data_IF_933507103933
#
_entry.id   IF_933507103933
#
_cell.length_a   1.000
_cell.length_b   1.000
_cell.length_c   1.000
_cell.angle_alpha   90.00
_cell.angle_beta   90.00
_cell.angle_gamma   90.00
#
_symmetry.space_group_name_H-M   'P 1'
#
loop_
_entity.id
_entity.type
_entity.pdbx_description
1 polymer ?
#
# COMPACT_ATOMS: atom_id res chain seq x y z
N UNK A 1 -2.77 -3.76 -11.06
CA UNK A 1 -3.42 -3.15 -11.47
C UNK A 1 -4.97 -3.72 -11.21
N UNK A 2 -4.69 -5.04 -11.05
CA UNK A 2 -6.59 -5.91 -10.66
C UNK A 2 -6.66 -5.73 -9.48
N UNK A 3 -6.27 -5.46 -8.75
CA UNK A 3 -6.41 -5.69 -6.95
C UNK A 3 -7.89 -4.64 -6.09
N UNK A 4 -6.70 -2.78 -6.65
CA UNK A 4 -7.67 -2.02 -6.71
C UNK A 4 -8.49 -1.93 -7.33
N UNK A 5 -8.86 -2.07 -8.79
CA UNK A 5 -10.45 -1.85 -9.40
C UNK A 5 -11.25 -3.60 -8.54
N UNK A 6 -10.52 -4.49 -8.26
CA UNK A 6 -11.66 -5.19 -7.87
C UNK A 6 -12.42 -4.37 -5.98
N UNK A 7 -11.57 -4.45 -5.48
CA UNK A 7 -12.04 -3.88 -3.95
C UNK A 7 -12.12 -2.48 -3.86
N UNK A 8 -12.10 -2.09 -4.84
CA UNK A 8 -12.44 -0.45 -4.59
C UNK A 8 -13.58 -0.08 -5.88
N UNK A 9 -12.90 -0.04 -7.06
CA UNK A 9 -13.78 0.38 -8.55
C UNK A 9 -14.88 -0.27 -8.10
N UNK A 10 -14.96 -1.49 -8.48
CA UNK A 10 -15.88 -2.72 -8.87
C UNK A 10 -16.98 -2.43 -7.60
N UNK A 11 -16.30 -3.08 -6.17
CA UNK A 11 -17.33 -3.56 -5.33
C UNK A 11 -17.74 -2.43 -4.54
N UNK A 12 -17.10 -0.87 -4.21
CA UNK A 12 -18.01 0.29 -4.18
C UNK A 12 -18.95 1.25 -4.99
N UNK A 13 -18.50 0.52 -6.06
CA UNK A 13 -19.35 1.66 -7.49
C UNK A 13 -20.60 0.69 -7.03
N UNK A 14 -21.88 1.77 -7.85
CA UNK A 14 -21.79 2.96 -9.15
C UNK A 14 -21.43 4.30 -8.44
N UNK A 15 -20.22 4.72 -8.71
CA UNK A 15 -19.64 6.11 -8.44
C UNK A 15 -20.96 7.44 -9.13
N UNK A 16 -20.69 8.47 -8.07
CA UNK A 16 -21.35 9.61 -9.24
C UNK A 16 -20.42 10.67 -9.41
N UNK A 17 -19.17 10.73 -9.03
CA UNK A 17 -18.25 11.25 -9.38
C UNK A 17 -17.12 11.24 -9.82
N UNK A 18 -15.68 11.50 -10.05
CA UNK A 18 -14.72 11.84 -10.12
C UNK A 18 -13.79 12.05 -8.73
N UNK A 19 -14.59 12.64 -7.82
CA UNK A 19 -14.10 13.45 -6.67
C UNK A 19 -14.08 12.03 -5.74
N UNK A 20 -15.86 11.61 -5.44
CA UNK A 20 -15.70 10.17 -4.81
C UNK A 20 -14.62 8.79 -5.12
N UNK A 21 -14.56 9.09 -6.04
CA UNK A 21 -13.36 7.71 -6.83
C UNK A 21 -11.85 8.29 -6.12
N UNK A 22 -11.38 9.40 -6.44
CA UNK A 22 -10.36 9.91 -6.12
C UNK A 22 -10.52 9.98 -4.13
N UNK A 23 -11.36 10.31 -3.44
CA UNK A 23 -11.16 10.41 -1.89
C UNK A 23 -11.33 8.61 -1.37
N UNK A 24 -12.06 7.88 -2.52
CA UNK A 24 -12.11 6.29 -2.12
C UNK A 24 -10.51 5.68 -2.24
N UNK A 25 -10.24 6.43 -3.18
CA UNK A 25 -8.62 5.79 -3.76
C UNK A 25 -7.49 6.56 -2.78
N UNK A 26 -7.64 7.66 -2.44
CA UNK A 26 -6.68 8.14 -0.71
C UNK A 26 -6.75 7.11 0.24
N UNK A 27 -8.09 6.78 0.70
CA UNK A 27 -8.45 5.87 1.58
C UNK A 27 -7.71 4.82 1.42
N UNK A 28 -7.85 3.80 0.29
CA UNK A 28 -7.66 2.46 0.14
C UNK A 28 -5.82 2.60 -0.29
N UNK A 29 -5.25 3.72 -0.35
CA UNK A 29 -3.99 3.64 -0.60
C UNK A 29 -3.55 3.94 0.87
N UNK A 30 -3.73 4.67 2.22
CA UNK A 30 -3.54 4.89 3.22
C UNK A 30 -3.96 3.65 4.11
N UNK A 31 -4.72 2.79 3.43
CA UNK A 31 -4.96 1.60 4.46
C UNK A 31 -3.97 0.40 3.92
N UNK A 32 -3.86 0.77 2.65
CA UNK A 32 -3.34 -0.73 1.97
C UNK A 32 -2.02 -0.91 2.40
N UNK A 33 -0.95 0.68 2.38
CA UNK A 33 0.09 0.87 2.63
C UNK A 33 0.69 0.46 3.81
N UNK A 34 -0.37 1.66 4.64
CA UNK A 34 -0.03 1.77 6.30
C UNK A 34 -1.08 0.61 7.14
N UNK A 35 -1.38 -0.50 7.21
CA UNK A 35 -2.31 -0.88 7.70
C UNK A 35 -2.70 -2.89 6.87
N UNK A 36 -2.57 -3.00 6.18
CA UNK A 36 -2.93 -4.02 5.49
C UNK A 36 -2.01 -4.89 5.27
N UNK A 37 -1.69 -5.93 6.15
CA UNK A 37 -0.69 -7.05 6.71
C UNK A 37 -0.73 -7.71 5.11
N UNK A 38 0.92 -7.98 5.17
CA UNK A 38 0.85 -9.02 3.49
C UNK A 38 1.98 -10.40 3.85
N UNK A 39 1.62 -11.08 4.18
CA UNK A 39 2.53 -12.69 4.51
C UNK A 39 4.16 -12.90 3.54
N UNK A 40 3.85 -12.37 2.20
CA UNK A 40 5.22 -12.12 1.35
C UNK A 40 5.83 -11.40 1.90
N UNK A 41 5.69 -10.24 2.41
CA UNK A 41 6.65 -9.63 3.17
C UNK A 41 7.13 -9.57 4.58
N UNK A 42 6.41 -10.37 5.22
CA UNK A 42 6.83 -10.64 6.43
C UNK A 42 5.55 -10.89 7.64
N UNK A 43 4.75 -10.40 7.02
CA UNK A 43 3.47 -10.17 8.12
C UNK A 43 3.58 -8.87 8.39
N UNK A 44 3.75 -7.90 8.09
CA UNK A 44 4.34 -6.45 8.61
C UNK A 44 2.99 -5.24 6.85
N UNK A 45 2.97 -4.12 7.45
CA UNK A 45 2.50 -3.28 6.24
C UNK A 45 3.64 -2.67 5.32
N UNK A 46 2.76 -2.70 3.71
CA UNK A 46 4.10 -2.24 3.01
C UNK A 46 4.99 -0.87 3.50
N UNK A 47 4.52 -0.02 3.51
CA UNK A 47 5.18 1.17 4.47
C UNK A 47 6.28 0.71 5.29
N UNK A 48 6.02 -0.29 6.11
CA UNK A 48 7.21 -0.18 7.04
C UNK A 48 8.26 -1.56 6.82
N UNK A 49 7.51 -2.66 5.97
CA UNK A 49 8.69 -3.04 4.58
C UNK A 49 9.60 -2.11 4.10
N UNK A 50 8.56 -1.01 3.24
CA UNK A 50 9.95 -0.49 2.53
C UNK A 50 10.81 0.47 3.54
N UNK A 51 10.54 0.69 4.66
CA UNK A 51 11.55 1.83 6.02
C UNK A 51 12.52 0.98 5.91
N UNK A 52 12.29 -0.85 6.21
CA UNK A 52 13.08 -1.57 6.88
C UNK A 52 14.35 -1.90 5.59
N UNK A 53 13.60 -2.09 4.37
CA UNK A 53 14.46 -2.43 3.14
C UNK A 53 15.53 -0.86 3.22
N UNK A 54 15.16 -0.03 3.17
CA UNK A 54 16.06 1.69 3.12
C UNK A 54 16.95 1.72 4.23
N UNK A 55 16.63 1.58 5.24
CA UNK A 55 17.03 1.47 6.55
C UNK A 55 18.19 0.73 6.18
N UNK A 56 17.59 -0.71 5.88
CA UNK A 56 19.39 -1.50 5.09
C UNK A 56 20.11 -1.25 4.47
N UNK A 57 19.70 -0.87 3.20
CA UNK A 57 20.19 -0.48 1.96
C UNK A 57 21.31 0.89 2.75
N UNK A 58 20.92 2.20 3.60
CA UNK A 58 21.44 2.77 3.99
C UNK A 58 22.81 2.18 4.89
N UNK A 59 22.71 0.87 5.61
CA UNK A 59 24.00 0.61 6.42
C UNK A 59 24.98 0.83 5.07
N UNK A 60 26.28 1.48 5.46
CA UNK A 60 27.80 1.46 5.16
C UNK A 60 27.85 -0.27 5.16
N UNK A 61 28.39 -1.04 3.80
CA UNK A 61 28.73 -2.12 3.53
C UNK A 61 29.87 -2.00 5.28
N UNK A 62 29.56 -2.97 6.19
CA UNK A 62 30.80 -3.26 7.18
C UNK A 62 31.80 -4.02 5.97
N UNK A 63 32.97 -3.30 5.69
CA UNK A 63 33.96 -3.56 5.50
C UNK A 63 34.55 -4.67 6.32
N UNK A 64 34.36 -6.16 6.05
CA UNK A 64 35.42 -6.83 6.75
C UNK A 64 36.71 -7.26 5.62
#
# INVERSE_FOLDING_TARGET
NGLYKAEVIHRRGPWRSFEAVEYATLEWVDWFNNRRILEPIGNIPPAEAEERYYAMADQPAMAA
#
